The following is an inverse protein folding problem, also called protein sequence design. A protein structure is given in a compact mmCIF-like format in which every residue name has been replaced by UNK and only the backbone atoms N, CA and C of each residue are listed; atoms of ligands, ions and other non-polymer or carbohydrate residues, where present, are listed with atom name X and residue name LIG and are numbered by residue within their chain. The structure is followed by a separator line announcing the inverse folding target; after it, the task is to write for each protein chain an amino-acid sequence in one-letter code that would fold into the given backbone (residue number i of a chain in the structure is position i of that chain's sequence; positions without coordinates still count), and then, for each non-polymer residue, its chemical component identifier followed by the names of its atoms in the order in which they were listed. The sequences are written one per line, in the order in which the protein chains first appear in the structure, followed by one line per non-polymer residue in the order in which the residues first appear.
data_IF_519220158354
#
_entry.id   IF_519220158354
#
_cell.length_a   1.000
_cell.length_b   1.000
_cell.length_c   1.000
_cell.angle_alpha   90.00
_cell.angle_beta   90.00
_cell.angle_gamma   90.00
#
_symmetry.space_group_name_H-M   'P 1'
#
loop_
_entity.id
_entity.type
_entity.pdbx_description
1 polymer ?
#
# COMPACT_ATOMS: atom_id res chain seq x y z
N UNK A 1 6.07 -6.95 -24.35
CA UNK A 1 6.19 -6.25 -23.15
C UNK A 1 5.53 -6.85 -21.72
N UNK A 2 6.19 -7.04 -20.81
CA UNK A 2 5.92 -7.45 -19.44
C UNK A 2 5.29 -6.22 -18.59
N UNK A 3 3.97 -6.40 -18.53
CA UNK A 3 3.68 -5.12 -17.70
C UNK A 3 3.15 -5.39 -16.26
N UNK A 4 4.23 -4.95 -14.98
CA UNK A 4 3.84 -5.62 -13.84
C UNK A 4 3.04 -4.63 -12.96
N UNK A 5 1.64 -4.51 -13.79
CA UNK A 5 0.73 -3.25 -13.02
C UNK A 5 0.40 -3.87 -12.22
N UNK A 6 0.35 -2.48 -10.98
CA UNK A 6 -0.35 -2.99 -9.48
C UNK A 6 -1.20 -2.12 -9.05
N UNK A 7 -2.34 -1.99 -8.16
CA UNK A 7 -3.23 -1.40 -8.04
C UNK A 7 -2.57 -1.59 -6.18
N UNK A 8 -2.09 0.01 -5.64
CA UNK A 8 -2.66 -0.12 -4.40
C UNK A 8 -3.45 0.38 -3.52
N UNK A 9 -4.03 -0.32 -2.59
CA UNK A 9 -5.46 0.74 -1.93
C UNK A 9 -5.22 0.79 -0.22
N UNK A 10 -4.94 1.97 0.25
CA UNK A 10 -5.13 1.96 1.74
C UNK A 10 -6.42 2.18 2.08
N UNK A 11 -6.56 1.82 3.30
CA UNK A 11 -8.11 1.76 3.93
C UNK A 11 -7.75 2.40 5.16
N UNK A 12 -8.11 3.01 5.40
CA UNK A 12 -8.36 3.52 6.94
C UNK A 12 -9.30 2.44 8.27
N UNK A 13 -9.01 1.88 8.73
CA UNK A 13 -9.75 0.79 10.11
C UNK A 13 -10.03 1.99 10.94
N UNK A 14 -11.07 2.23 11.17
CA UNK A 14 -12.07 3.19 12.41
C UNK A 14 -13.21 2.40 13.63
N UNK A 15 -12.96 1.68 14.58
CA UNK A 15 -14.00 1.17 14.59
C UNK A 15 -14.15 -0.08 14.55
N UNK A 16 -13.18 -0.86 13.50
CA UNK A 16 -13.17 -2.25 12.83
C UNK A 16 -14.09 -1.69 11.37
N UNK A 17 -14.49 -0.71 11.34
CA UNK A 17 -14.68 -0.36 9.92
C UNK A 17 -13.74 -0.22 8.77
N UNK A 18 -13.79 -0.44 7.58
CA UNK A 18 -12.75 0.01 6.78
C UNK A 18 -13.30 0.78 5.96
N UNK A 19 -12.74 1.80 5.61
CA UNK A 19 -13.34 3.11 4.57
C UNK A 19 -11.79 3.34 3.79
N UNK A 20 -11.88 3.29 2.26
CA UNK A 20 -11.03 3.47 1.25
C UNK A 20 -11.03 4.89 1.44
N UNK A 21 -9.59 5.12 1.66
CA UNK A 21 -8.91 6.52 2.01
C UNK A 21 -8.57 7.25 0.52
N UNK A 22 -7.50 5.72 -0.10
CA UNK A 22 -6.66 6.13 -1.32
C UNK A 22 -6.54 4.95 -2.23
N UNK A 23 -6.20 4.85 -3.52
CA UNK A 23 -6.20 4.03 -4.62
C UNK A 23 -5.23 4.03 -5.39
N UNK A 24 -4.22 3.87 -6.00
CA UNK A 24 -3.09 4.11 -7.26
C UNK A 24 -2.85 2.96 -7.71
N UNK A 25 -2.86 3.34 -8.99
CA UNK A 25 -2.29 2.42 -10.32
C UNK A 25 -0.95 2.50 -10.42
N UNK A 26 0.35 1.69 -11.00
CA UNK A 26 1.35 1.62 -10.64
C UNK A 26 2.10 0.18 -10.88
N UNK A 27 3.33 0.89 -11.99
CA UNK A 27 4.17 -0.31 -12.83
C UNK A 27 5.58 -0.58 -11.78
N UNK A 28 5.46 -1.97 -11.50
CA UNK A 28 7.03 -1.89 -10.54
C UNK A 28 6.82 -3.88 -10.57
N UNK A 29 8.22 -3.75 -10.35
CA UNK A 29 8.83 -5.20 -10.74
C UNK A 29 9.13 -5.97 -9.06
N UNK A 30 8.65 -4.48 -8.07
CA UNK A 30 9.33 -4.75 -6.63
C UNK A 30 8.75 -6.59 -6.13
N UNK A 31 7.70 -7.37 -5.65
CA UNK A 31 7.64 -8.25 -5.34
C UNK A 31 8.76 -9.30 -5.83
N UNK A 32 9.90 -8.76 -7.24
CA UNK A 32 10.35 -9.67 -7.34
C UNK A 32 11.98 -9.51 -6.81
N UNK A 33 11.84 -8.57 -6.35
CA UNK A 33 13.09 -7.40 -5.55
C UNK A 33 13.67 -7.88 -4.50
N UNK A 34 11.96 -7.82 -3.91
CA UNK A 34 12.27 -7.69 -2.18
C UNK A 34 12.06 -9.41 -1.78
N UNK A 35 12.28 -9.99 -0.89
CA UNK A 35 12.29 -11.18 -0.08
C UNK A 35 10.17 -11.98 -0.21
N UNK A 36 9.70 -11.29 -1.08
CA UNK A 36 8.54 -12.03 -1.66
C UNK A 36 7.34 -10.94 -1.10
N UNK A 37 6.12 -11.14 -1.89
CA UNK A 37 4.65 -10.51 -1.80
C UNK A 37 4.43 -9.84 -0.29
N UNK A 38 4.84 -10.07 0.75
CA UNK A 38 4.54 -9.87 1.81
C UNK A 38 5.60 -8.72 2.33
N UNK A 39 7.08 -8.86 1.82
CA UNK A 39 7.87 -8.33 2.30
C UNK A 39 7.79 -6.54 1.73
N UNK A 40 7.22 -7.01 -0.23
CA UNK A 40 7.25 -5.74 -0.36
C UNK A 40 5.86 -4.82 -0.49
N UNK A 41 4.88 -5.95 0.31
CA UNK A 41 3.50 -5.14 0.89
C UNK A 41 3.63 -4.20 1.54
N UNK A 42 4.63 -4.79 3.00
CA UNK A 42 5.27 -4.47 4.07
C UNK A 42 5.90 -2.66 3.72
N UNK A 43 6.69 -2.89 2.55
CA UNK A 43 7.61 -1.43 2.13
C UNK A 43 6.71 -0.53 1.41
N UNK A 44 6.03 -1.09 0.63
CA UNK A 44 4.78 -0.35 0.01
C UNK A 44 3.60 0.10 0.96
N UNK A 45 3.20 -0.23 1.70
CA UNK A 45 2.40 0.39 2.98
C UNK A 45 3.40 1.54 3.80
N UNK A 46 4.26 1.30 3.95
CA UNK A 46 5.06 2.03 4.62
C UNK A 46 5.29 3.69 3.83
N UNK A 47 6.04 3.24 2.65
CA UNK A 47 6.48 4.36 1.62
C UNK A 47 5.13 5.09 1.19
N UNK A 48 3.89 4.64 0.99
CA UNK A 48 2.32 5.42 0.57
C UNK A 48 2.03 5.61 1.58
N UNK A 49 1.58 5.12 2.81
CA UNK A 49 1.14 6.16 3.68
C UNK A 49 1.84 7.25 4.13
N UNK A 50 3.16 7.45 3.96
CA UNK A 50 4.09 8.26 4.23
C UNK A 50 3.77 9.28 3.30
N UNK A 51 3.87 9.11 1.85
CA UNK A 51 3.41 10.12 1.02
C UNK A 51 2.06 10.52 0.66
N UNK A 52 1.12 9.95 1.27
CA UNK A 52 -0.77 10.23 1.18
C UNK A 52 -0.41 11.22 2.63
N UNK A 53 0.68 11.55 3.47
CA UNK A 53 0.64 12.50 4.72
C UNK A 53 -0.45 11.44 5.57
N UNK A 54 -0.70 10.12 5.84
CA UNK A 54 -1.82 9.66 6.19
C UNK A 54 -1.82 9.83 7.81
N UNK A 55 -2.85 10.06 8.48
CA UNK A 55 -2.89 10.63 9.60
C UNK A 55 -2.35 8.98 10.66
N UNK A 56 -2.26 9.37 12.04
CA UNK A 56 -1.96 8.36 12.80
C UNK A 56 -3.24 7.26 13.33
N UNK A 57 -3.17 5.88 13.17
CA UNK A 57 -4.35 4.90 13.31
C UNK A 57 -3.97 3.80 12.69
N UNK A 58 -5.08 2.60 12.07
CA UNK A 58 -4.70 1.16 12.13
C UNK A 58 -5.30 1.63 10.47
N UNK A 59 -4.70 1.30 9.78
CA UNK A 59 -4.63 1.23 8.43
C UNK A 59 -4.58 -0.35 8.04
N UNK A 60 -5.09 -0.71 6.47
CA UNK A 60 -5.16 -2.37 6.02
C UNK A 60 -4.59 -1.49 4.60
N UNK A 61 -3.40 -1.67 4.41
CA UNK A 61 -3.07 -2.06 2.71
C UNK A 61 -3.07 -3.07 1.67
N UNK A 62 -3.51 -2.98 0.86
CA UNK A 62 -3.81 -4.09 -0.19
C UNK A 62 -2.89 -3.81 -1.39
N UNK A 63 -2.22 -4.23 -1.45
CA UNK A 63 -1.46 -4.93 -3.19
C UNK A 63 -2.06 -5.60 -4.02
N UNK A 64 -2.57 -5.08 -4.99
CA UNK A 64 -2.99 -6.31 -6.21
C UNK A 64 -2.31 -5.82 -7.83
N UNK A 65 -2.27 -7.32 -8.23
CA UNK A 65 -1.91 -7.21 -9.51
C UNK A 65 -2.75 -6.98 -10.55
N UNK A 66 -2.53 -6.08 -11.42
CA UNK A 66 -3.55 -5.79 -12.38
C UNK A 66 -3.33 -6.54 -13.77
N UNK A 67 -3.23 -7.88 -13.98
CA UNK A 67 -2.69 -8.57 -14.95
C UNK A 67 -4.12 -8.70 -15.94
N UNK A 68 -4.53 -8.15 -16.55
CA UNK A 68 -5.53 -8.32 -17.88
C UNK A 68 -5.76 -9.81 -17.98
N UNK A 69 -4.76 -10.85 -17.91
CA UNK A 69 -4.73 -12.27 -17.79
C UNK A 69 -5.67 -12.87 -16.96
N UNK A 70 -5.49 -12.40 -15.98
CA UNK A 70 -5.43 -13.31 -14.44
C UNK A 70 -6.64 -13.00 -13.75
N UNK A 71 -7.49 -14.21 -13.25
CA UNK A 71 -8.86 -14.58 -12.81
C UNK A 71 -8.47 -13.90 -11.16
N UNK A 72 -9.79 -13.24 -11.26
CA UNK A 72 -9.57 -12.14 -9.91
C UNK A 72 -9.02 -12.14 -8.51
N UNK A 73 -8.97 -14.02 -8.12
CA UNK A 73 -8.40 -14.44 -6.90
C UNK A 73 -7.11 -14.40 -7.10
N UNK A 74 -6.58 -14.58 -8.34
CA UNK A 74 -4.98 -14.61 -7.75
C UNK A 74 -4.50 -12.93 -8.54
N UNK A 75 -5.26 -12.18 -8.65
CA UNK A 75 -5.26 -10.73 -8.63
C UNK A 75 -5.09 -9.63 -6.95
N UNK A 76 -5.10 -10.56 -5.91
CA UNK A 76 -4.87 -10.27 -4.79
C UNK A 76 -3.27 -10.31 -3.99
N UNK A 77 -2.39 -9.77 -4.51
CA UNK A 77 -0.54 -10.25 -4.18
C UNK A 77 -0.32 -10.63 -2.98
N UNK A 78 -1.16 -9.39 -2.09
CA UNK A 78 -1.03 -9.20 -0.40
C UNK A 78 -1.71 -8.34 0.11
N UNK A 79 -1.73 -8.74 1.77
CA UNK A 79 -2.59 -7.27 2.60
C UNK A 79 -1.67 -6.93 3.67
N UNK A 80 -1.21 -6.16 4.04
CA UNK A 80 -0.79 -5.97 5.02
C UNK A 80 -1.82 -4.82 6.59
N UNK A 81 -2.03 -5.14 7.37
CA UNK A 81 -2.76 -4.64 8.72
C UNK A 81 -1.44 -3.87 9.52
N UNK A 82 -1.17 -2.90 9.56
CA UNK A 82 -0.60 -2.25 10.89
C UNK A 82 -1.09 -1.09 11.55
N UNK A 83 -0.76 -0.28 12.59
CA UNK A 83 -0.82 0.81 13.53
C UNK A 83 0.41 1.69 12.61
N UNK A 84 -0.26 2.52 11.85
CA UNK A 84 0.65 4.02 11.21
C UNK A 84 0.76 5.05 12.63
N UNK A 85 2.17 4.96 12.96
CA UNK A 85 2.36 6.44 13.89
C UNK A 85 1.59 7.76 13.57
N UNK A 86 1.30 7.95 11.79
CA UNK A 86 1.13 8.92 11.44
C UNK A 86 2.39 9.63 10.26
N UNK A 87 2.06 10.12 9.26
CA UNK A 87 3.40 11.10 8.73
C UNK A 87 3.37 12.39 9.93
N UNK A 88 5.07 12.04 10.05
CA UNK A 88 5.59 13.11 10.58
C UNK A 88 5.50 14.25 9.77
N UNK A 89 4.64 15.35 10.44
CA UNK A 89 4.99 16.65 9.82
C UNK A 89 6.06 16.68 9.97
N UNK A 90 7.10 16.69 8.86
CA UNK A 90 8.29 16.94 8.68
C UNK A 90 8.54 18.51 9.11
N UNK A 91 9.26 18.88 10.48
CA UNK A 91 8.96 20.22 11.10
C UNK A 91 10.07 20.59 10.31
N UNK A 92 9.62 21.43 9.28
CA UNK A 92 10.46 22.61 8.77
C UNK A 92 10.83 23.65 10.22
N UNK A 93 11.54 23.47 10.89
CA UNK A 93 12.14 24.06 11.80
C UNK A 93 13.40 24.97 11.10
N UNK A 94 12.98 25.82 10.87
CA UNK A 94 13.34 27.18 11.06
C UNK A 94 14.97 27.40 10.23
N UNK A 95 15.14 27.60 9.31
CA UNK A 95 16.21 27.98 8.56
C UNK A 95 15.75 29.31 7.60
#
# INVERSE_FOLDING_TARGET
MWTYLHRVELYRIVRGARSLAWSEEYDDHGPWVCGGAVEYAATVAEDYLARHHCPAGRWLVIVRWLNPDAEPERTRLAKVEMTWPGANPVTEAAG
#
